data_IF_777717848153
#
_entry.id   IF_777717848153
#
_cell.length_a   1.000
_cell.length_b   1.000
_cell.length_c   1.000
_cell.angle_alpha   90.00
_cell.angle_beta   90.00
_cell.angle_gamma   90.00
#
_symmetry.space_group_name_H-M   'P 1'
#
loop_
_entity.id
_entity.type
_entity.pdbx_description
1 polymer ?
#
# COMPACT_ATOMS: atom_id res chain seq x y z
N UNK A 1 21.62 6.60 -9.33
CA UNK A 1 20.29 6.47 -9.48
C UNK A 1 19.41 4.97 -9.40
N UNK A 2 20.19 4.05 -10.34
CA UNK A 2 20.10 2.48 -9.40
C UNK A 2 20.54 2.17 -8.66
N UNK A 3 21.14 2.80 -7.70
CA UNK A 3 21.68 2.27 -5.76
C UNK A 3 20.52 2.95 -5.33
N UNK A 4 20.24 3.84 -5.85
CA UNK A 4 18.71 4.72 -4.89
C UNK A 4 17.48 3.94 -5.04
N UNK A 5 17.27 3.39 -6.13
CA UNK A 5 15.79 2.53 -5.95
C UNK A 5 16.15 1.19 -5.65
N UNK A 6 16.91 0.37 -5.90
CA UNK A 6 17.33 -0.77 -5.16
C UNK A 6 16.91 -0.42 -3.60
N UNK A 7 18.61 0.33 -2.93
CA UNK A 7 18.17 0.27 -1.76
C UNK A 7 16.09 0.94 -1.17
N UNK A 8 16.22 1.86 -1.54
CA UNK A 8 14.49 2.46 -1.35
C UNK A 8 13.43 0.97 -1.68
N UNK A 9 13.19 0.22 -2.52
CA UNK A 9 12.57 -0.68 -2.80
C UNK A 9 12.77 -2.12 -1.68
N UNK A 10 13.99 -2.17 -1.05
CA UNK A 10 14.12 -3.08 0.01
C UNK A 10 13.74 -2.84 1.25
N UNK A 11 14.16 -1.26 1.86
CA UNK A 11 13.71 -0.68 2.90
C UNK A 11 12.27 -0.57 2.96
N UNK A 12 11.18 0.12 1.74
CA UNK A 12 10.28 -0.12 1.91
C UNK A 12 9.16 -1.41 1.95
N UNK A 13 9.97 -2.55 0.95
CA UNK A 13 9.21 -3.77 1.07
C UNK A 13 9.92 -4.13 2.77
N UNK A 14 10.69 -3.99 3.01
CA UNK A 14 10.95 -4.20 4.77
C UNK A 14 9.76 -3.68 5.96
N UNK A 15 9.88 -2.82 5.47
CA UNK A 15 9.08 -1.83 6.72
C UNK A 15 7.21 -1.89 6.35
N UNK A 16 6.61 -2.55 5.03
CA UNK A 16 5.80 -2.67 4.64
C UNK A 16 5.10 -3.63 4.75
N UNK A 17 6.16 -4.84 5.33
CA UNK A 17 6.22 -5.98 5.49
C UNK A 17 5.17 -7.10 4.19
N UNK A 18 5.52 -6.17 2.81
CA UNK A 18 5.28 -7.14 1.98
C UNK A 18 5.17 -8.44 1.49
N UNK A 19 4.11 -9.39 1.19
CA UNK A 19 3.61 -10.66 0.95
C UNK A 19 4.52 -11.07 0.43
N UNK A 20 5.33 -10.97 -0.41
CA UNK A 20 6.55 -11.74 -0.92
C UNK A 20 7.96 -11.86 -0.10
N UNK A 21 8.25 -10.61 0.55
CA UNK A 21 9.44 -9.96 0.96
C UNK A 21 10.03 -10.75 2.17
N UNK A 22 10.98 -11.76 1.72
CA UNK A 22 11.64 -12.83 2.64
C UNK A 22 13.39 -12.98 2.89
N UNK A 23 13.72 -11.52 2.98
CA UNK A 23 15.42 -11.15 3.24
C UNK A 23 16.02 -12.60 4.16
N UNK A 24 16.61 -13.81 3.45
CA UNK A 24 16.98 -14.57 4.38
C UNK A 24 18.75 -14.12 4.66
N UNK A 25 18.77 -13.08 4.37
CA UNK A 25 20.62 -13.01 4.27
C UNK A 25 20.99 -12.18 6.13
N UNK A 26 21.65 -13.00 6.88
CA UNK A 26 21.67 -12.63 8.16
C UNK A 26 21.66 -11.36 8.82
N UNK A 27 22.86 -10.80 7.75
CA UNK A 27 22.87 -9.03 8.21
C UNK A 27 22.58 -8.14 7.24
N UNK A 28 21.19 -8.53 7.19
CA UNK A 28 20.21 -7.64 6.47
C UNK A 28 19.53 -7.12 7.39
N UNK A 29 19.04 -5.48 6.95
CA UNK A 29 18.28 -4.72 8.41
C UNK A 29 18.06 -3.54 7.10
N UNK A 30 16.72 -3.13 7.87
CA UNK A 30 16.00 -2.37 6.94
C UNK A 30 16.52 -1.26 7.05
N UNK A 31 17.38 -0.42 7.85
CA UNK A 31 17.93 0.58 8.18
C UNK A 31 19.50 0.78 7.72
N UNK A 32 19.95 -0.26 7.47
CA UNK A 32 21.39 0.03 6.37
C UNK A 32 20.46 0.38 5.11
N UNK A 33 19.53 0.05 4.74
CA UNK A 33 19.28 0.09 3.04
C UNK A 33 18.73 1.71 3.08
N UNK A 34 18.06 2.18 4.59
CA UNK A 34 17.80 3.44 4.28
C UNK A 34 18.89 4.34 4.31
N UNK A 35 19.82 4.28 4.96
CA UNK A 35 20.97 4.72 5.17
C UNK A 35 21.69 4.47 3.75
N UNK A 36 21.75 3.60 2.85
CA UNK A 36 22.36 3.59 1.64
C UNK A 36 21.32 4.32 0.81
N UNK A 37 19.93 4.32 0.68
CA UNK A 37 19.68 5.42 -0.13
C UNK A 37 19.94 6.56 0.48
N UNK A 38 19.89 7.30 1.73
CA UNK A 38 20.46 8.25 2.15
C UNK A 38 21.71 8.97 1.16
N UNK A 39 22.61 7.87 1.71
CA UNK A 39 23.73 8.60 1.23
C UNK A 39 23.91 8.57 -0.65
N UNK A 40 22.96 7.77 -1.05
CA UNK A 40 23.08 7.53 -2.54
C UNK A 40 22.21 9.27 -2.90
N UNK A 41 21.36 9.54 -2.56
CA UNK A 41 20.73 10.55 -2.48
C UNK A 41 21.79 12.19 -2.53
N UNK A 42 22.28 12.05 -0.97
CA UNK A 42 23.63 13.16 -0.46
C UNK A 42 24.85 13.18 -2.12
N UNK A 43 25.46 11.68 -2.44
CA UNK A 43 26.88 11.97 -3.42
C UNK A 43 25.94 12.37 -4.26
N UNK A 44 24.62 12.38 -4.94
CA UNK A 44 24.19 12.96 -6.27
C UNK A 44 23.35 14.55 -6.06
N UNK A 45 23.59 14.77 -4.85
CA UNK A 45 23.26 16.37 -4.65
C UNK A 45 24.38 17.01 -4.60
N UNK A 46 25.32 16.50 -3.86
CA UNK A 46 26.81 17.28 -4.01
C UNK A 46 27.71 17.45 -5.02
N UNK A 47 27.16 16.30 -6.44
CA UNK A 47 27.83 16.22 -7.73
C UNK A 47 27.11 17.30 -8.84
N UNK A 48 26.07 17.32 -8.82
CA UNK A 48 25.00 18.13 -9.43
C UNK A 48 23.41 18.26 -8.97
N UNK A 49 23.09 19.13 -8.37
CA UNK A 49 21.70 18.80 -7.57
C UNK A 49 20.49 18.85 -8.76
N UNK A 50 21.00 20.26 -10.15
CA UNK A 50 19.99 20.06 -10.89
C UNK A 50 19.35 18.62 -11.89
N UNK A 51 20.62 18.06 -12.47
CA UNK A 51 20.62 17.21 -13.02
C UNK A 51 19.60 15.88 -11.96
N UNK A 52 20.36 15.29 -11.00
CA UNK A 52 19.88 14.89 -9.78
C UNK A 52 18.25 15.07 -9.82
N UNK A 53 17.40 16.55 -9.65
CA UNK A 53 16.30 16.07 -9.43
C UNK A 53 15.77 16.14 -11.33
N UNK A 54 16.00 16.60 -12.11
CA UNK A 54 15.43 15.51 -12.97
C UNK A 54 15.85 14.32 -13.33
N UNK A 55 16.73 13.67 -13.57
CA UNK A 55 16.85 12.31 -13.29
C UNK A 55 15.49 11.54 -12.09
N UNK A 56 15.89 11.59 -11.00
CA UNK A 56 14.93 11.55 -9.57
C UNK A 56 13.23 11.44 -10.31
N UNK A 57 12.78 12.98 -11.22
CA UNK A 57 11.74 13.28 -11.39
C UNK A 57 11.61 12.20 -12.68
N UNK A 58 12.03 12.13 -13.82
CA UNK A 58 11.97 11.46 -15.10
C UNK A 58 11.91 9.63 -14.43
N UNK A 59 12.52 9.29 -13.55
CA UNK A 59 12.74 7.76 -12.55
C UNK A 59 11.27 7.34 -11.77
N UNK A 60 10.44 8.62 -11.38
CA UNK A 60 9.75 8.69 -11.22
C UNK A 60 8.15 8.57 -11.55
N UNK A 61 7.92 9.00 -12.58
CA UNK A 61 7.54 9.32 -14.04
C UNK A 61 7.20 7.78 -14.75
N UNK A 62 8.64 7.22 -15.13
CA UNK A 62 8.50 6.36 -15.75
C UNK A 62 7.94 5.32 -14.48
N UNK A 63 8.11 5.24 -13.31
CA UNK A 63 7.70 4.30 -12.08
C UNK A 63 6.03 4.00 -12.36
N UNK A 64 5.33 5.08 -12.21
CA UNK A 64 3.78 5.67 -12.14
C UNK A 64 3.98 5.39 -13.36
N UNK A 65 4.02 5.49 -14.59
CA UNK A 65 3.64 4.63 -15.95
C UNK A 65 3.64 3.66 -16.05
N UNK A 66 4.53 2.25 -15.82
CA UNK A 66 4.51 1.33 -15.45
C UNK A 66 3.31 0.64 -14.34
N UNK A 67 3.45 1.36 -13.64
CA UNK A 67 2.34 1.01 -12.40
C UNK A 67 0.31 1.43 -13.08
N UNK A 68 0.34 2.15 -13.59
CA UNK A 68 -0.94 2.65 -14.22
C UNK A 68 -1.09 1.55 -15.41
N UNK A 69 0.09 0.95 -16.48
CA UNK A 69 0.03 0.32 -17.55
C UNK A 69 -0.13 -1.38 -16.74
N UNK A 70 0.55 -1.61 -16.10
CA UNK A 70 0.25 -2.44 -15.19
C UNK A 70 -1.23 -2.98 -15.22
N UNK A 71 -1.58 -1.76 -14.12
CA UNK A 71 -3.33 -1.97 -13.27
C UNK A 71 -4.37 -2.48 -14.72
N UNK A 72 -4.04 -1.52 -15.76
CA UNK A 72 -4.77 -1.41 -17.16
C UNK A 72 -4.76 -2.53 -17.78
N UNK A 73 -3.39 -3.48 -17.81
CA UNK A 73 -3.32 -5.16 -17.95
C UNK A 73 -3.70 -5.64 -17.22
N UNK A 74 -3.84 -5.94 -15.65
CA UNK A 74 -4.50 -6.68 -15.13
C UNK A 74 -5.91 -6.72 -14.72
N UNK A 75 -6.29 -5.30 -14.66
CA UNK A 75 -7.78 -4.89 -14.56
C UNK A 75 -8.92 -4.19 -15.28
N UNK A 76 -8.52 -4.48 -16.27
CA UNK A 76 -8.49 -3.80 -17.84
C UNK A 76 -9.18 -1.98 -17.80
N UNK A 77 -9.03 -1.17 -16.71
CA UNK A 77 -9.07 -0.22 -16.26
C UNK A 77 -8.19 0.53 -15.67
N UNK A 78 -7.14 1.48 -16.04
CA UNK A 78 -6.06 1.89 -15.59
C UNK A 78 -6.56 2.02 -13.97
N UNK A 79 -7.44 3.11 -13.83
CA UNK A 79 -7.72 4.06 -12.78
C UNK A 79 -8.29 3.19 -11.37
N UNK A 80 -9.40 2.51 -11.89
CA UNK A 80 -10.18 1.42 -11.23
C UNK A 80 -9.02 0.33 -10.82
N UNK A 81 -8.32 -0.07 -11.23
CA UNK A 81 -7.25 -1.41 -11.11
C UNK A 81 -6.03 -0.65 -10.73
N UNK A 82 -5.90 0.49 -10.09
CA UNK A 82 -5.15 0.91 -9.45
C UNK A 82 -5.61 0.69 -7.81
N UNK A 83 -7.13 0.95 -7.61
CA UNK A 83 -7.75 1.31 -6.44
C UNK A 83 -7.99 -0.48 -5.85
N UNK A 84 -8.17 -1.41 -6.98
CA UNK A 84 -8.28 -2.71 -6.41
C UNK A 84 -6.74 -3.61 -6.81
N UNK A 85 -5.63 -3.20 -7.22
CA UNK A 85 -4.34 -3.38 -6.60
C UNK A 85 -4.15 -2.88 -5.09
N UNK A 86 -4.36 -1.70 -4.63
CA UNK A 86 -3.97 -1.36 -3.97
C UNK A 86 -4.89 -2.35 -2.50
N UNK A 87 -6.41 -2.50 -3.19
CA UNK A 87 -7.20 -3.31 -1.72
C UNK A 87 -6.63 -5.10 -1.77
N UNK A 88 -6.35 -5.03 -2.96
CA UNK A 88 -5.49 -6.67 -2.51
C UNK A 88 -4.68 -6.50 -2.02
N UNK A 89 -3.48 -5.84 -2.16
CA UNK A 89 -2.86 -5.53 -1.04
C UNK A 89 -2.77 -5.30 -0.11
N UNK A 90 -3.54 -4.35 0.75
CA UNK A 90 -4.11 -4.51 1.93
C UNK A 90 -4.44 -5.60 2.75
N UNK A 91 -5.49 -6.05 1.83
CA UNK A 91 -6.11 -7.32 2.30
C UNK A 91 -4.92 -8.77 2.29
N UNK A 92 -4.21 -8.94 1.91
CA UNK A 92 -3.37 -10.10 1.81
C UNK A 92 -2.33 -9.88 2.89
N UNK A 93 -1.89 -8.25 3.21
CA UNK A 93 -1.33 -7.84 4.39
C UNK A 93 -2.29 -7.84 5.81
N UNK A 94 -3.38 -8.04 5.64
CA UNK A 94 -4.55 -8.10 6.72
C UNK A 94 -4.54 -9.96 7.60
N UNK A 95 -4.14 -10.58 6.86
CA UNK A 95 -4.26 -11.75 6.89
C UNK A 95 -2.82 -12.54 7.79
N UNK A 96 -2.09 -12.19 7.37
CA UNK A 96 -0.10 -12.29 8.95
C UNK A 96 -0.66 -11.40 10.09
N UNK A 97 -1.64 -10.77 10.45
CA UNK A 97 -1.60 -10.09 11.77
C UNK A 97 -2.62 -11.07 12.65
N UNK A 98 -2.20 -11.75 13.93
CA UNK A 98 -3.38 -12.38 14.75
C UNK A 98 -4.47 -11.28 15.24
N UNK A 99 -5.69 -11.92 14.92
CA UNK A 99 -6.71 -10.89 16.17
C UNK A 99 -6.57 -11.44 17.27
N UNK A 100 -6.27 -10.26 18.16
CA UNK A 100 -5.98 -10.11 19.42
C UNK A 100 -7.20 -10.43 20.24
N UNK A 101 -7.52 -11.35 21.14
CA UNK A 101 -8.99 -11.35 22.16
C UNK A 101 -9.25 -10.23 22.52
N UNK A 102 -8.32 -9.15 23.17
CA UNK A 102 -8.33 -8.03 23.79
C UNK A 102 -8.69 -6.32 23.15
N UNK A 103 -8.85 -6.57 21.41
CA UNK A 103 -8.98 -5.93 20.54
C UNK A 103 -10.30 -6.38 19.64
N UNK A 104 -11.36 -6.62 20.25
CA UNK A 104 -12.74 -7.08 18.86
C UNK A 104 -13.19 -5.82 18.47
N UNK A 105 -13.11 -5.71 17.37
CA UNK A 105 -14.07 -5.02 16.44
C UNK A 105 -15.37 -5.51 16.04
N UNK A 106 -16.58 -5.13 15.70
CA UNK A 106 -17.37 -6.02 15.77
C UNK A 106 -17.65 -5.30 13.90
N UNK A 107 -17.38 -6.70 13.29
CA UNK A 107 -17.92 -6.52 11.83
C UNK A 107 -19.31 -7.16 11.85
N UNK A 108 -20.27 -6.37 11.41
CA UNK A 108 -21.69 -6.45 11.17
C UNK A 108 -21.98 -7.45 10.19
N UNK A 109 -22.92 -8.43 9.63
CA UNK A 109 -23.13 -8.67 8.70
C UNK A 109 -24.72 -9.01 9.27
N UNK A 110 -25.46 -8.07 8.15
CA UNK A 110 -26.60 -7.59 8.22
C UNK A 110 -27.48 -8.56 7.18
N UNK A 111 -28.48 -9.29 7.76
CA UNK A 111 -29.31 -9.89 6.67
C UNK A 111 -30.71 -9.25 6.23
N UNK A 112 -30.66 -9.29 5.22
CA UNK A 112 -32.00 -8.06 4.81
C UNK A 112 -33.20 -8.74 3.98
N UNK A 113 -34.17 -9.41 3.86
CA UNK A 113 -35.04 -9.95 2.44
C UNK A 113 -35.40 -9.31 1.70
N UNK A 114 -35.84 -7.97 1.73
CA UNK A 114 -35.72 -6.83 0.83
C UNK A 114 -35.29 -5.47 0.86
N UNK A 115 -34.50 -5.01 -0.21
CA UNK A 115 -33.71 -3.33 0.45
C UNK A 115 -34.85 -2.22 0.34
N UNK A 116 -35.93 -2.28 -0.34
CA UNK A 116 -36.75 -1.20 -0.63
C UNK A 116 -38.10 -1.27 0.57
N UNK A 117 -37.78 -2.01 1.54
CA UNK A 117 -38.66 -2.11 2.46
C UNK A 117 -38.54 -1.33 3.88
N UNK A 118 -39.87 -0.36 4.18
CA UNK A 118 -39.33 0.51 5.36
C UNK A 118 -38.87 0.25 6.85
N UNK A 119 -39.08 -0.97 6.86
CA UNK A 119 -38.37 -1.89 8.16
C UNK A 119 -37.13 -2.40 7.52
N UNK A 120 -36.66 -2.18 6.36
CA UNK A 120 -35.00 -2.18 5.93
C UNK A 120 -34.47 -1.30 6.52
N UNK A 121 -34.85 0.64 6.37
CA UNK A 121 -34.72 1.60 6.44
C UNK A 121 -34.34 2.23 7.95
N UNK A 122 -35.00 1.31 9.01
CA UNK A 122 -34.65 1.48 10.49
C UNK A 122 -33.50 0.51 10.85
N UNK A 123 -33.54 -0.99 10.39
CA UNK A 123 -32.08 -1.54 10.51
C UNK A 123 -30.90 -0.79 10.11
N UNK A 124 -30.80 -0.16 8.68
CA UNK A 124 -29.96 0.42 8.06
C UNK A 124 -29.64 1.56 8.89
N UNK A 125 -30.64 2.37 9.72
CA UNK A 125 -30.05 3.74 10.54
C UNK A 125 -29.20 2.79 11.26
N UNK A 126 -29.49 2.23 12.12
CA UNK A 126 -29.43 1.67 13.87
C UNK A 126 -27.69 1.04 13.61
N UNK A 127 -27.48 -0.19 12.45
CA UNK A 127 -26.40 -0.43 12.12
C UNK A 127 -25.23 0.59 11.60
N UNK A 128 -25.63 1.61 11.04
CA UNK A 128 -24.99 3.05 10.86
C UNK A 128 -24.59 3.48 11.83
N UNK A 129 -25.53 3.46 13.00
CA UNK A 129 -25.33 4.56 14.60
C UNK A 129 -24.18 3.72 15.13
N UNK A 130 -24.22 2.62 15.02
CA UNK A 130 -23.38 1.53 15.65
C UNK A 130 -22.20 1.48 15.76
N UNK A 131 -22.04 1.53 13.94
CA UNK A 131 -20.61 1.58 13.35
C UNK A 131 -20.24 3.08 13.73
N UNK A 132 -21.06 4.11 13.97
CA UNK A 132 -20.55 5.57 13.76
C UNK A 132 -19.63 6.09 12.87
N UNK A 133 -20.73 5.35 11.85
CA UNK A 133 -19.77 5.91 10.32
C UNK A 133 -18.32 5.57 10.05
N UNK A 134 -17.33 5.21 11.29
CA UNK A 134 -16.51 4.78 10.92
C UNK A 134 -15.96 3.71 9.50
N UNK A 135 -15.64 4.00 8.41
CA UNK A 135 -15.75 2.98 7.54
C UNK A 135 -14.54 2.21 7.58
#
# INVERSE_FOLDING_TARGET
MCYLGVNTACALQSLLKSPGWRPSFRYFHWSLSMLGAFLCVAVMFISAWHFALIAIFIGAAVYKYIEYAGAEKEWGDGLRGLGLSAARFALLNLDNKPQHSRNWRPQLLVLLENTDSPTTHGILSFVSQLKAGKR
#
